data_IF_720834166557
#
_entry.id   IF_720834166557
#
_cell.length_a   1.000
_cell.length_b   1.000
_cell.length_c   1.000
_cell.angle_alpha   90.00
_cell.angle_beta   90.00
_cell.angle_gamma   90.00
#
_symmetry.space_group_name_H-M   'P 1'
#
loop_
_entity.id
_entity.type
_entity.pdbx_description
1 polymer ?
#
# COMPACT_ATOMS: atom_id res chain seq x y z
N UNK A 1 11.02 -24.18 -45.25
CA UNK A 1 11.20 -24.86 -44.36
C UNK A 1 11.57 -23.49 -42.89
N UNK A 2 10.90 -22.79 -42.37
CA UNK A 2 11.32 -22.02 -41.77
C UNK A 2 11.50 -22.59 -40.24
N UNK A 3 12.67 -23.39 -39.30
CA UNK A 3 12.71 -23.66 -38.22
C UNK A 3 12.59 -22.40 -37.00
N UNK A 4 11.25 -21.91 -36.45
CA UNK A 4 11.00 -21.17 -35.28
C UNK A 4 11.62 -21.96 -34.30
N UNK A 5 12.58 -21.04 -33.85
CA UNK A 5 13.26 -20.97 -32.84
C UNK A 5 12.54 -20.41 -31.17
N UNK A 6 11.33 -20.78 -30.74
CA UNK A 6 11.44 -20.30 -29.38
C UNK A 6 12.35 -20.18 -28.77
N UNK A 7 12.69 -19.60 -28.28
CA UNK A 7 13.90 -19.23 -27.10
C UNK A 7 13.35 -19.06 -26.10
N UNK A 8 12.87 -19.31 -25.37
CA UNK A 8 12.44 -19.57 -24.16
C UNK A 8 13.22 -19.36 -22.78
N UNK A 9 14.41 -18.34 -22.56
CA UNK A 9 14.97 -18.00 -21.52
C UNK A 9 14.27 -16.90 -20.68
N UNK A 10 13.85 -17.76 -19.51
CA UNK A 10 13.07 -17.15 -18.83
C UNK A 10 13.97 -16.15 -18.06
N UNK A 11 14.50 -15.36 -17.50
CA UNK A 11 14.72 -14.41 -16.50
C UNK A 11 15.32 -12.66 -17.21
N UNK A 12 13.90 -12.16 -17.23
CA UNK A 12 14.58 -10.27 -16.98
C UNK A 12 14.80 -10.20 -18.63
N UNK A 13 13.75 -9.50 -19.12
CA UNK A 13 13.99 -8.72 -20.42
C UNK A 13 13.83 -8.91 -22.06
N UNK A 14 14.05 -10.77 -22.71
CA UNK A 14 13.60 -11.08 -24.03
C UNK A 14 11.98 -11.85 -23.82
N UNK A 15 11.13 -11.09 -24.45
CA UNK A 15 10.04 -11.66 -25.13
C UNK A 15 9.57 -11.35 -26.36
N UNK A 16 9.85 -11.87 -27.58
CA UNK A 16 9.63 -11.86 -28.58
C UNK A 16 7.67 -12.27 -28.73
N UNK A 17 7.09 -10.64 -28.21
CA UNK A 17 5.63 -12.13 -28.45
C UNK A 17 4.84 -11.92 -29.60
N UNK A 18 4.52 -12.42 -30.79
CA UNK A 18 3.38 -12.15 -31.83
C UNK A 18 2.24 -12.91 -31.63
N UNK A 19 1.49 -11.94 -30.99
CA UNK A 19 -0.30 -11.55 -31.02
C UNK A 19 -0.73 -10.07 -31.89
N UNK A 20 -0.79 -10.48 -33.28
CA UNK A 20 -1.08 -9.50 -34.08
C UNK A 20 0.55 -9.35 -34.72
N UNK A 21 -0.04 -8.74 -35.90
CA UNK A 21 1.16 -8.00 -37.04
C UNK A 21 1.96 -7.21 -37.00
N UNK A 22 2.12 -6.78 -35.32
CA UNK A 22 3.51 -6.25 -34.87
C UNK A 22 4.21 -7.04 -34.06
N UNK A 23 5.37 -6.62 -35.07
CA UNK A 23 6.60 -7.07 -34.30
C UNK A 23 7.66 -6.07 -34.07
N UNK A 24 8.12 -6.20 -32.30
CA UNK A 24 8.26 -5.41 -31.78
C UNK A 24 9.70 -6.00 -30.93
N UNK A 25 10.89 -5.55 -30.94
CA UNK A 25 11.94 -5.41 -29.77
C UNK A 25 12.00 -4.73 -28.89
N UNK A 26 12.36 -5.25 -27.55
CA UNK A 26 11.67 -4.87 -26.06
C UNK A 26 13.45 -4.66 -25.56
N UNK A 27 13.38 -3.19 -25.60
CA UNK A 27 14.41 -3.08 -24.41
C UNK A 27 13.77 -2.59 -22.67
N UNK A 28 14.17 -2.68 -21.74
CA UNK A 28 13.68 -2.56 -20.49
C UNK A 28 14.15 -2.08 -19.71
N UNK A 29 14.46 -0.56 -19.04
CA UNK A 29 15.36 -0.43 -17.82
C UNK A 29 14.28 -0.09 -16.60
N UNK A 30 13.08 -0.51 -16.75
CA UNK A 30 11.71 -0.07 -15.85
C UNK A 30 12.35 -0.30 -14.01
N UNK A 31 12.16 0.54 -13.05
CA UNK A 31 11.78 0.59 -11.93
C UNK A 31 10.92 -0.62 -11.44
N UNK A 32 11.45 -1.10 -9.99
CA UNK A 32 10.71 -2.01 -9.51
C UNK A 32 9.27 -0.63 -8.51
N UNK A 33 8.50 -1.67 -8.76
CA UNK A 33 7.22 -1.01 -7.97
C UNK A 33 7.33 -1.69 -6.30
N UNK A 34 7.50 -0.06 -5.74
CA UNK A 34 6.79 -0.09 -4.61
C UNK A 34 5.88 -1.33 -3.63
N UNK A 35 6.85 -1.91 -2.58
CA UNK A 35 5.91 -2.33 -1.69
C UNK A 35 4.80 -1.56 -1.10
N UNK A 36 3.63 -2.54 -0.95
CA UNK A 36 2.80 -2.31 0.33
C UNK A 36 3.05 -2.13 1.29
N UNK A 37 2.29 -0.85 1.94
CA UNK A 37 2.63 -1.01 3.57
C UNK A 37 1.29 -2.30 3.96
N UNK A 38 2.14 -2.59 5.52
CA UNK A 38 1.41 -3.11 6.07
C UNK A 38 0.16 -2.70 7.20
N UNK A 39 -0.81 -3.13 7.22
CA UNK A 39 -1.90 -2.94 7.56
C UNK A 39 -1.76 -3.15 9.60
N UNK A 40 -2.28 -1.74 9.90
CA UNK A 40 -2.06 -2.00 11.62
C UNK A 40 -2.91 -2.95 12.10
N UNK A 41 -3.08 -3.76 13.04
CA UNK A 41 -3.46 -4.35 13.63
C UNK A 41 -4.63 -3.95 14.51
N UNK A 42 -5.70 -4.35 14.40
CA UNK A 42 -7.53 -4.22 15.06
C UNK A 42 -7.69 -4.61 16.34
N UNK A 43 -8.20 -4.34 17.22
CA UNK A 43 -8.82 -5.42 18.08
C UNK A 43 -10.30 -4.79 18.26
N UNK A 44 -10.87 -6.31 17.79
CA UNK A 44 -11.98 -6.59 17.18
C UNK A 44 -12.85 -7.07 18.32
N UNK A 45 -14.14 -6.44 18.35
CA UNK A 45 -14.89 -6.94 19.67
C UNK A 45 -15.03 -6.26 20.88
N UNK A 46 -15.76 -6.50 21.87
CA UNK A 46 -15.74 -5.61 23.35
C UNK A 46 -15.06 -5.97 24.00
N UNK A 47 -14.42 -5.33 25.00
CA UNK A 47 -13.78 -5.41 25.89
C UNK A 47 -14.55 -5.98 26.60
N UNK A 48 -14.41 -6.56 28.02
CA UNK A 48 -14.57 -7.69 29.15
C UNK A 48 -15.65 -6.65 30.25
N UNK A 49 -16.90 -7.37 30.21
CA UNK A 49 -18.02 -6.61 31.07
C UNK A 49 -18.04 -6.31 32.23
N UNK A 50 -17.66 -5.40 33.19
CA UNK A 50 -18.17 -5.54 34.84
C UNK A 50 -18.74 -6.64 35.33
N UNK A 51 -18.56 -7.15 36.27
CA UNK A 51 -19.29 -7.85 36.99
C UNK A 51 -20.40 -7.56 38.25
N UNK A 52 -21.72 -7.72 38.55
CA UNK A 52 -22.71 -7.38 39.05
C UNK A 52 -22.24 -7.49 40.24
N UNK A 53 -22.75 -7.00 41.30
CA UNK A 53 -22.86 -6.42 42.84
C UNK A 53 -23.34 -7.51 43.13
N UNK A 54 -23.22 -8.05 44.52
CA UNK A 54 -24.12 -8.84 45.33
C UNK A 54 -24.81 -8.24 46.61
N UNK A 55 -25.60 -8.38 46.97
CA UNK A 55 -26.01 -7.91 48.74
C UNK A 55 -26.00 -7.12 49.08
N UNK A 56 -26.11 -5.63 47.90
CA UNK A 56 -25.80 -4.16 48.75
C UNK A 56 -24.22 -3.46 48.08
N UNK A 57 -23.86 -4.81 47.95
CA UNK A 57 -22.12 -4.31 47.19
C UNK A 57 -22.07 -3.60 45.54
N UNK A 58 -21.81 -2.90 44.94
CA UNK A 58 -21.41 -2.31 44.25
C UNK A 58 -21.18 -3.02 42.76
N UNK A 59 -21.59 -3.13 41.81
CA UNK A 59 -20.79 -3.72 40.46
C UNK A 59 -19.62 -3.19 40.16
N UNK A 60 -19.07 -3.95 39.46
CA UNK A 60 -17.56 -3.32 39.00
C UNK A 60 -18.03 -2.56 37.59
N UNK A 61 -16.62 -2.22 37.38
CA UNK A 61 -16.84 -0.92 36.40
C UNK A 61 -16.19 -2.19 35.17
N UNK A 62 -16.95 -1.96 33.87
CA UNK A 62 -16.36 -2.74 32.54
C UNK A 62 -14.76 -2.04 32.15
N UNK A 63 -13.84 -3.05 31.34
CA UNK A 63 -12.68 -2.42 31.24
C UNK A 63 -12.82 -1.82 29.91
N UNK A 64 -11.64 -1.39 29.58
CA UNK A 64 -11.74 -0.11 28.56
C UNK A 64 -11.18 -0.52 27.46
N UNK A 65 -11.65 -0.45 26.01
CA UNK A 65 -11.36 -0.93 24.88
C UNK A 65 -9.69 -0.53 24.35
N UNK A 66 -9.24 -1.57 24.03
CA UNK A 66 -7.83 -1.25 23.54
C UNK A 66 -7.87 -0.14 22.02
N UNK A 67 -6.48 0.36 21.67
CA UNK A 67 -6.37 1.01 20.83
C UNK A 67 -6.05 0.65 19.65
N UNK A 68 -6.50 0.65 18.58
CA UNK A 68 -5.56 0.34 16.86
C UNK A 68 -4.50 0.78 17.15
N UNK A 69 -3.66 0.16 16.22
CA UNK A 69 -2.06 0.05 15.65
C UNK A 69 -2.18 0.79 14.38
N UNK A 70 -1.27 1.64 14.15
CA UNK A 70 -1.32 2.83 12.60
C UNK A 70 -0.99 1.44 11.95
N UNK A 71 -1.55 1.78 10.54
CA UNK A 71 -0.89 1.73 9.12
C UNK A 71 0.39 1.92 8.86
N UNK A 72 1.59 1.17 8.20
CA UNK A 72 2.85 1.77 7.50
C UNK A 72 2.65 1.96 6.35
N UNK A 73 3.59 3.28 6.18
CA UNK A 73 3.86 3.49 4.97
C UNK A 73 4.05 2.80 3.67
N UNK A 74 3.38 2.61 2.67
CA UNK A 74 3.95 1.94 0.91
C UNK A 74 4.83 2.62 0.85
N UNK A 75 6.15 1.34 0.19
CA UNK A 75 7.62 1.99 -0.57
C UNK A 75 7.12 3.03 -1.41
N UNK A 76 8.18 3.54 -1.75
CA UNK A 76 8.65 4.56 -3.25
C UNK A 76 8.72 3.19 -4.31
N UNK A 77 8.11 3.37 -5.14
CA UNK A 77 8.54 2.69 -6.55
C UNK A 77 10.07 2.91 -6.53
N UNK A 78 11.43 2.44 -7.18
CA UNK A 78 12.53 2.43 -7.55
C UNK A 78 12.25 3.43 -9.05
N UNK A 79 13.01 4.05 -9.09
CA UNK A 79 13.47 5.18 -10.25
C UNK A 79 14.02 3.76 -11.94
N UNK A 80 13.52 4.17 -12.84
CA UNK A 80 14.27 3.72 -13.93
C UNK A 80 15.38 3.97 -13.83
N UNK A 81 16.27 3.14 -15.14
CA UNK A 81 17.55 3.28 -15.25
C UNK A 81 18.15 3.43 -16.31
N UNK A 82 18.93 3.57 -17.08
CA UNK A 82 19.76 3.89 -18.28
C UNK A 82 19.39 2.75 -19.15
N UNK A 83 19.32 3.72 -20.90
CA UNK A 83 19.44 2.76 -22.25
C UNK A 83 20.57 3.40 -22.49
N UNK A 84 21.62 2.79 -23.16
CA UNK A 84 22.29 3.34 -24.22
C UNK A 84 21.81 2.62 -25.19
N UNK A 85 21.70 3.03 -26.39
CA UNK A 85 21.06 2.73 -27.93
C UNK A 85 21.89 2.58 -28.72
N UNK A 86 22.77 2.34 -29.89
CA UNK A 86 23.27 2.20 -31.08
C UNK A 86 22.47 1.86 -31.75
N UNK A 87 21.96 2.30 -32.90
CA UNK A 87 21.14 2.09 -33.96
C UNK A 87 21.48 2.46 -35.51
N UNK A 88 21.61 1.20 -36.51
CA UNK A 88 22.25 1.70 -37.61
C UNK A 88 21.94 0.36 -38.18
N UNK A 89 21.86 0.99 -39.71
CA UNK A 89 21.55 -0.05 -40.93
C UNK A 89 22.26 -1.82 -40.58
N UNK A 90 21.45 -2.83 -40.76
CA UNK A 90 21.95 -4.01 -40.68
C UNK A 90 23.41 -4.41 -41.71
N UNK A 91 23.60 -5.43 -41.70
CA UNK A 91 24.86 -6.25 -42.51
C UNK A 91 23.54 -6.65 -44.04
N UNK A 92 22.29 -6.84 -43.74
CA UNK A 92 21.49 -7.45 -44.77
C UNK A 92 20.51 -6.06 -44.91
N UNK A 93 19.62 -6.67 -46.09
CA UNK A 93 18.67 -5.66 -46.59
C UNK A 93 17.69 -5.56 -45.49
N UNK A 94 16.79 -4.79 -45.40
CA UNK A 94 15.86 -4.24 -44.10
C UNK A 94 16.02 -4.78 -42.91
N UNK A 95 17.31 -4.72 -42.54
CA UNK A 95 17.87 -5.40 -41.18
C UNK A 95 18.30 -4.26 -40.39
N UNK A 96 17.93 -4.01 -39.41
CA UNK A 96 18.96 -3.02 -38.27
C UNK A 96 20.05 -3.63 -37.12
N UNK A 97 21.03 -3.36 -36.85
CA UNK A 97 21.59 -3.55 -35.90
C UNK A 97 21.49 -2.70 -34.74
N UNK A 98 20.86 -3.52 -33.15
CA UNK A 98 21.12 -3.14 -32.39
C UNK A 98 22.11 -3.10 -31.36
N UNK A 99 23.00 -2.19 -31.09
CA UNK A 99 23.27 -2.19 -30.11
C UNK A 99 22.52 -1.39 -28.56
N UNK A 100 22.91 -2.38 -27.44
CA UNK A 100 22.93 -1.72 -26.16
C UNK A 100 23.20 -1.99 -25.21
N UNK A 101 23.41 -1.09 -23.99
CA UNK A 101 23.78 -1.37 -22.56
C UNK A 101 22.66 -0.79 -21.47
N UNK A 102 21.94 -1.89 -21.08
CA UNK A 102 21.03 -1.33 -19.92
C UNK A 102 21.32 -2.16 -18.78
N UNK A 103 21.49 -0.55 -17.70
CA UNK A 103 21.85 -0.45 -16.53
C UNK A 103 20.13 -0.61 -16.04
N UNK A 104 19.59 -1.71 -15.55
CA UNK A 104 18.76 -1.62 -14.71
C UNK A 104 18.76 -1.43 -13.44
N UNK A 105 17.94 -0.82 -12.50
CA UNK A 105 17.78 -0.54 -11.45
C UNK A 105 17.96 -1.44 -10.40
N UNK A 106 18.78 -1.67 -9.49
CA UNK A 106 19.33 -2.57 -8.55
C UNK A 106 20.00 -3.43 -9.01
N UNK A 107 21.15 -3.59 -10.18
CA UNK A 107 21.55 -3.84 -11.03
C UNK A 107 23.09 -3.42 -10.88
N UNK A 108 24.06 -4.16 -10.48
CA UNK A 108 25.52 -3.22 -10.50
C UNK A 108 26.58 -3.49 -11.67
N UNK A 109 25.89 -4.04 -12.97
CA UNK A 109 26.42 -3.70 -14.24
C UNK A 109 25.55 -3.85 -15.08
N UNK A 110 25.77 -3.35 -16.65
CA UNK A 110 24.69 -2.89 -17.19
C UNK A 110 24.89 -4.64 -18.16
N UNK A 111 23.62 -4.88 -18.84
CA UNK A 111 22.96 -5.83 -19.80
C UNK A 111 23.40 -5.30 -21.34
N UNK A 112 24.32 -6.54 -21.93
CA UNK A 112 25.25 -5.63 -23.51
C UNK A 112 24.10 -6.32 -24.32
N UNK A 113 23.59 -5.77 -25.52
CA UNK A 113 22.99 -6.31 -26.37
C UNK A 113 23.91 -6.35 -27.50
N UNK A 114 23.75 -6.69 -28.83
CA UNK A 114 24.23 -6.68 -29.82
C UNK A 114 23.36 -7.67 -30.82
N UNK A 115 22.15 -6.92 -31.85
CA UNK A 115 21.62 -7.91 -31.96
C UNK A 115 21.51 -7.24 -33.54
N UNK A 116 21.34 -8.55 -34.62
CA UNK A 116 20.55 -7.94 -36.27
C UNK A 116 18.82 -8.45 -36.09
N UNK A 117 18.42 -7.51 -36.50
CA UNK A 117 16.82 -7.64 -36.31
C UNK A 117 16.24 -7.49 -37.94
N UNK A 118 15.61 -8.44 -38.46
CA UNK A 118 14.60 -8.00 -39.42
C UNK A 118 13.57 -6.99 -38.76
N UNK A 119 13.72 -5.57 -39.69
CA UNK A 119 12.50 -4.61 -39.78
C UNK A 119 11.22 -4.79 -40.41
N UNK A 120 10.25 -5.09 -40.25
CA UNK A 120 9.17 -5.61 -40.98
C UNK A 120 8.24 -4.38 -40.90
N UNK A 121 7.43 -3.73 -41.92
CA UNK A 121 6.52 -2.89 -42.07
C UNK A 121 5.91 -2.45 -40.93
N UNK A 122 5.89 -1.42 -40.12
CA UNK A 122 5.08 -0.50 -39.51
C UNK A 122 5.66 -1.28 -37.43
N UNK A 123 6.80 -2.07 -37.56
CA UNK A 123 8.00 -2.32 -36.56
C UNK A 123 8.50 -1.25 -35.92
N UNK A 124 8.61 -1.91 -34.71
CA UNK A 124 8.74 -0.58 -33.34
C UNK A 124 9.96 -0.92 -32.48
N UNK A 125 10.81 -0.52 -32.35
CA UNK A 125 11.46 -1.23 -31.01
C UNK A 125 11.41 -0.35 -29.71
N UNK A 126 10.45 -1.21 -28.60
CA UNK A 126 10.05 -0.13 -27.34
C UNK A 126 11.26 0.03 -26.64
N UNK A 127 11.40 1.34 -26.35
CA UNK A 127 12.12 1.19 -25.03
C UNK A 127 11.61 1.66 -23.78
N UNK A 128 12.19 1.11 -22.85
CA UNK A 128 11.23 1.73 -21.75
C UNK A 128 12.38 1.62 -20.28
N UNK A 129 12.29 3.24 -20.16
CA UNK A 129 13.03 3.19 -18.55
C UNK A 129 12.18 4.00 -17.81
N UNK A 130 11.01 3.58 -17.43
CA UNK A 130 10.15 3.81 -16.76
C UNK A 130 9.85 4.03 -15.27
N UNK A 131 9.74 4.80 -14.28
CA UNK A 131 9.42 4.78 -12.70
C UNK A 131 8.45 3.88 -12.49
N UNK A 132 9.02 3.03 -11.24
CA UNK A 132 8.40 2.26 -10.43
C UNK A 132 6.90 3.02 -9.88
N UNK A 133 5.67 2.06 -9.67
CA UNK A 133 4.70 2.66 -8.92
C UNK A 133 4.76 2.90 -7.71
N UNK A 134 4.51 3.58 -6.96
CA UNK A 134 4.95 3.66 -5.23
C UNK A 134 3.76 2.18 -4.58
N UNK A 135 4.39 2.47 -3.40
CA UNK A 135 2.94 0.97 -2.81
C UNK A 135 2.01 1.89 -2.10
N UNK A 136 0.82 0.68 -2.10
CA UNK A 136 0.03 1.22 -1.35
C UNK A 136 -0.03 1.22 0.40
N UNK A 137 -0.25 2.67 1.04
CA UNK A 137 -0.61 2.48 2.41
C UNK A 137 -1.20 1.37 3.08
N UNK A 138 -0.65 1.33 4.04
CA UNK A 138 -1.56 0.20 5.05
C UNK A 138 -2.81 0.91 5.83
N UNK A 139 -3.86 0.41 6.23
CA UNK A 139 -4.90 0.35 6.77
C UNK A 139 -4.63 0.70 7.61
N UNK A 140 -5.01 1.78 9.12
CA UNK A 140 -5.31 1.86 10.14
C UNK A 140 -5.85 0.83 11.16
N UNK A 141 -5.12 0.23 12.12
CA UNK A 141 -6.39 -0.45 12.99
C UNK A 141 -7.54 0.37 13.38
N UNK A 142 -8.55 -0.46 13.69
CA UNK A 142 -9.50 -0.61 14.41
C UNK A 142 -9.17 -0.60 15.83
N UNK A 143 -9.91 0.67 16.85
CA UNK A 143 -10.35 0.20 18.03
C UNK A 143 -11.40 -0.62 18.40
N UNK A 144 -11.09 -0.99 19.94
CA UNK A 144 -11.98 -1.99 20.59
C UNK A 144 -13.10 -1.05 21.52
N UNK A 145 -14.49 -2.14 21.20
CA UNK A 145 -15.29 -1.42 22.12
C UNK A 145 -15.27 -1.71 23.48
N UNK A 146 -15.73 -0.83 24.54
CA UNK A 146 -15.48 -0.51 26.02
C UNK A 146 -16.62 -1.92 26.27
N UNK A 147 -16.18 -2.24 27.85
CA UNK A 147 -17.15 -2.95 28.70
C UNK A 147 -18.04 -2.65 29.08
N UNK A 148 -19.56 -3.06 29.25
CA UNK A 148 -20.35 -2.91 30.08
C UNK A 148 -19.94 -2.33 31.87
N UNK A 149 -20.71 -1.62 32.35
CA UNK A 149 -20.43 -1.69 33.92
C UNK A 149 -21.42 -3.06 34.45
N UNK A 150 -21.14 -3.53 35.50
CA UNK A 150 -21.69 -4.49 35.95
C UNK A 150 -23.30 -3.72 37.35
N UNK A 151 -23.98 -4.44 37.13
CA UNK A 151 -25.14 -3.67 37.94
C UNK A 151 -24.93 -3.76 39.74
N UNK A 152 -25.51 -2.62 40.00
CA UNK A 152 -25.54 -2.41 41.86
C UNK A 152 -26.12 -4.01 42.26
N UNK A 153 -25.54 -4.65 43.39
CA UNK A 153 -26.29 -5.72 43.66
C UNK A 153 -27.85 -5.36 44.62
N UNK A 154 -29.16 -5.56 44.65
CA UNK A 154 -29.91 -5.29 45.11
C UNK A 154 -29.49 -5.99 46.64
N UNK A 155 -30.69 -4.97 47.78
CA UNK A 155 -30.33 -5.51 49.43
C UNK A 155 -31.27 -7.03 49.14
N UNK A 156 -31.05 -7.84 49.94
CA UNK A 156 -31.17 -9.04 50.60
C UNK A 156 -31.24 -9.08 52.30
N UNK A 157 -32.15 -8.31 52.93
CA UNK A 157 -32.03 -7.84 54.72
C UNK A 157 -31.54 -6.88 55.27
N UNK A 158 -31.22 -7.16 56.40
CA UNK A 158 -30.67 -5.53 56.85
C UNK A 158 -29.64 -5.17 56.36
N UNK A 159 -29.46 -4.75 55.39
CA UNK A 159 -28.83 -3.67 54.87
C UNK A 159 -29.05 -1.88 54.73
N UNK A 160 -28.11 -0.99 54.55
CA UNK A 160 -28.30 0.46 54.75
C UNK A 160 -28.30 0.86 53.41
N UNK A 161 -27.66 0.10 52.31
CA UNK A 161 -28.23 0.96 51.12
C UNK A 161 -28.15 -0.30 49.99
N UNK A 162 -28.45 0.20 48.91
CA UNK A 162 -28.21 -0.69 47.47
C UNK A 162 -27.07 -0.45 46.83
N UNK A 163 -26.67 -1.54 45.66
CA UNK A 163 -25.04 -1.26 45.55
C UNK A 163 -25.26 -0.52 43.93
N UNK A 164 -24.41 0.36 44.17
CA UNK A 164 -24.39 1.22 42.84
C UNK A 164 -23.79 0.84 41.62
N UNK A 165 -24.25 1.14 40.48
CA UNK A 165 -23.69 0.25 39.55
C UNK A 165 -22.00 0.51 38.84
N UNK A 166 -21.40 -0.32 38.16
CA UNK A 166 -20.15 0.26 38.37
C UNK A 166 -20.12 0.79 36.65
N UNK A 167 -19.17 1.42 36.10
CA UNK A 167 -19.14 2.34 35.15
C UNK A 167 -18.70 1.05 33.77
N UNK A 168 -19.33 1.82 32.81
CA UNK A 168 -18.65 1.44 31.16
C UNK A 168 -17.30 1.58 31.18
N UNK A 169 -16.63 0.96 30.46
CA UNK A 169 -15.33 1.44 30.09
C UNK A 169 -15.41 1.82 28.85
N UNK A 170 -14.43 3.05 28.47
CA UNK A 170 -13.62 3.59 27.31
C UNK A 170 -13.85 2.76 26.02
N UNK A 171 -14.45 3.57 24.96
CA UNK A 171 -13.81 2.38 23.35
C UNK A 171 -12.49 2.99 23.29
N UNK A 172 -12.14 2.09 22.57
CA UNK A 172 -10.63 2.55 22.23
C UNK A 172 -10.50 3.21 20.93
N UNK A 173 -9.51 4.11 20.99
CA UNK A 173 -9.28 4.96 19.66
C UNK A 173 -8.93 3.98 18.30
N UNK A 174 -9.89 4.94 17.21
CA UNK A 174 -8.97 4.20 15.90
C UNK A 174 -7.40 4.78 15.51
N UNK A 175 -6.96 3.65 14.99
CA UNK A 175 -5.27 4.22 14.49
C UNK A 175 -5.43 5.10 13.04
N UNK A 176 -4.73 6.03 12.51
CA UNK A 176 -4.03 5.96 11.09
C UNK A 176 -3.82 5.13 10.18
N UNK A 177 -4.35 5.49 9.24
CA UNK A 177 -3.42 4.49 7.85
C UNK A 177 -2.48 5.24 7.66
N UNK A 178 -1.57 4.65 6.95
CA UNK A 178 -0.15 5.01 6.19
C UNK A 178 -0.23 5.56 4.96
N UNK A 179 0.92 6.45 4.88
CA UNK A 179 0.47 7.22 3.72
C UNK A 179 1.02 5.96 2.23
N UNK A 180 0.74 6.66 0.75
CA UNK A 180 0.72 6.15 0.14
C UNK A 180 2.48 6.33 -0.61
N UNK A 181 3.04 5.23 -0.59
CA UNK A 181 4.75 5.54 -1.62
C UNK A 181 4.76 6.59 -2.51
N UNK A 182 5.57 6.96 -2.91
CA UNK A 182 5.93 8.17 -4.09
C UNK A 182 6.07 7.06 -5.35
N UNK A 183 5.92 7.56 -6.64
CA UNK A 183 6.30 6.65 -7.67
C UNK A 183 8.01 7.44 -7.86
N UNK A 184 8.45 6.32 -8.56
CA UNK A 184 10.44 6.22 -8.94
C UNK A 184 9.57 7.29 -10.46
N UNK A 185 11.22 7.65 -10.54
CA UNK A 185 11.42 9.17 -11.29
C UNK A 185 11.64 7.81 -12.73
N UNK A 186 11.24 8.76 -14.32
CA UNK A 186 11.42 8.00 -15.17
C UNK A 186 13.30 7.93 -15.58
N UNK A 187 13.66 6.85 -16.28
CA UNK A 187 14.85 6.78 -16.21
C UNK A 187 15.39 7.52 -17.67
N UNK A 188 17.09 7.57 -18.13
CA UNK A 188 17.38 8.05 -18.34
C UNK A 188 17.63 6.81 -20.12
N UNK A 189 17.38 7.74 -21.72
CA UNK A 189 17.52 6.72 -22.61
C UNK A 189 18.61 7.87 -23.67
N UNK A 190 19.37 7.48 -23.97
CA UNK A 190 20.47 8.24 -25.18
C UNK A 190 20.49 7.12 -26.41
N UNK A 191 20.19 7.74 -27.31
CA UNK A 191 20.16 6.77 -28.75
C UNK A 191 21.19 7.67 -29.78
N UNK A 192 22.08 6.53 -29.62
CA UNK A 192 23.32 7.18 -30.69
C UNK A 192 22.95 6.72 -32.31
N UNK A 193 22.59 7.44 -33.30
CA UNK A 193 22.25 7.48 -34.39
C UNK A 193 23.65 7.42 -35.63
N UNK A 194 24.10 6.83 -36.54
CA UNK A 194 24.80 7.05 -37.92
C UNK A 194 24.46 8.15 -38.08
N UNK A 195 25.48 9.62 -38.34
CA UNK A 195 25.47 10.70 -39.42
C UNK A 195 24.63 10.44 -40.70
N UNK A 196 23.34 11.33 -40.80
CA UNK A 196 22.66 11.13 -42.43
C UNK A 196 21.71 9.96 -42.16
N UNK A 197 21.43 9.19 -40.82
CA UNK A 197 20.69 7.97 -40.38
C UNK A 197 19.70 8.24 -39.27
N UNK A 198 19.38 9.46 -39.54
CA UNK A 198 18.45 10.04 -38.50
C UNK A 198 17.06 9.39 -38.70
N UNK A 199 16.63 8.48 -39.56
CA UNK A 199 15.15 8.00 -39.89
C UNK A 199 14.98 6.77 -39.08
N UNK A 200 16.37 6.42 -38.77
CA UNK A 200 16.24 5.14 -38.02
C UNK A 200 15.40 5.33 -36.61
N UNK A 201 15.47 6.76 -36.33
CA UNK A 201 14.89 7.43 -35.10
C UNK A 201 13.15 7.14 -35.12
N UNK A 202 12.97 6.61 -36.34
CA UNK A 202 11.31 6.48 -36.81
C UNK A 202 11.04 4.87 -36.19
N UNK A 203 12.02 4.25 -35.92
CA UNK A 203 11.77 3.00 -35.47
C UNK A 203 11.59 3.02 -34.01
N UNK A 204 11.64 3.84 -33.43
CA UNK A 204 11.83 3.96 -31.90
C UNK A 204 10.36 4.34 -31.19
N UNK A 205 9.68 3.41 -30.23
CA UNK A 205 8.63 3.90 -28.99
C UNK A 205 9.29 4.10 -28.21
N UNK A 206 10.08 5.15 -27.64
CA UNK A 206 10.59 5.48 -25.78
C UNK A 206 9.59 5.77 -24.93
N UNK A 207 9.64 5.28 -24.16
CA UNK A 207 8.58 5.63 -22.61
C UNK A 207 9.62 5.85 -21.98
N UNK A 208 9.30 6.95 -21.51
CA UNK A 208 10.18 7.61 -19.97
C UNK A 208 9.59 8.32 -18.87
N UNK A 209 8.46 8.08 -18.63
CA UNK A 209 7.56 8.62 -17.62
C UNK A 209 8.34 8.36 -16.44
N UNK A 210 7.49 8.92 -15.05
CA UNK A 210 8.01 8.60 -14.00
C UNK A 210 6.51 7.38 -13.72
N UNK A 211 7.07 6.69 -12.74
CA UNK A 211 5.99 5.90 -11.67
C UNK A 211 4.66 6.86 -10.97
N UNK A 212 3.54 5.88 -10.91
CA UNK A 212 2.69 6.23 -10.19
C UNK A 212 2.50 6.44 -9.12
N UNK A 213 2.07 7.52 -7.96
CA UNK A 213 2.38 7.14 -6.61
C UNK A 213 1.40 6.36 -6.33
N UNK A 214 1.34 5.39 -4.84
CA UNK A 214 1.01 4.75 -3.88
C UNK A 214 -0.38 5.47 -3.13
N UNK A 215 -1.47 5.12 -3.60
CA UNK A 215 -2.82 5.32 -2.54
C UNK A 215 -2.48 5.01 -1.17
N UNK A 216 -3.19 6.24 -0.68
CA UNK A 216 -3.07 6.06 0.76
C UNK A 216 -3.72 5.08 1.95
N UNK A 217 -3.92 4.85 3.11
CA UNK A 217 -4.45 3.84 3.49
C UNK A 217 -5.55 4.12 4.19
N UNK A 218 -6.34 3.67 4.70
CA UNK A 218 -7.90 4.43 5.32
C UNK A 218 -7.50 4.37 6.63
N UNK A 219 -8.12 5.23 7.72
CA UNK A 219 -8.09 5.59 8.92
C UNK A 219 -9.20 3.77 9.81
N UNK A 220 -8.12 3.78 10.63
CA UNK A 220 -9.38 2.73 11.64
C UNK A 220 -11.18 3.46 12.13
N UNK A 221 -11.95 2.65 12.61
CA UNK A 221 -12.90 2.86 13.13
C UNK A 221 -12.53 3.17 14.60
N UNK A 222 -13.54 3.98 15.38
CA UNK A 222 -13.06 4.17 16.87
C UNK A 222 -14.11 3.34 17.76
N UNK A 223 -14.16 2.27 18.56
CA UNK A 223 -14.42 1.62 19.57
C UNK A 223 -15.76 1.92 20.58
N UNK A 224 -17.01 1.91 20.55
CA UNK A 224 -17.80 2.40 21.46
C UNK A 224 -17.19 2.71 22.82
N UNK A 225 -17.57 3.13 24.02
CA UNK A 225 -18.08 3.09 25.05
C UNK A 225 -19.07 1.58 25.60
N UNK A 226 -18.90 1.51 26.69
CA UNK A 226 -19.70 0.74 27.58
C UNK A 226 -20.82 1.19 28.26
N UNK A 227 -21.74 0.79 28.28
CA UNK A 227 -22.71 1.46 29.36
C UNK A 227 -22.33 1.02 30.68
N UNK A 228 -23.10 2.10 31.59
CA UNK A 228 -23.03 2.14 32.86
C UNK A 228 -23.93 1.15 33.33
N UNK A 229 -23.78 0.15 34.44
CA UNK A 229 -24.43 -0.07 35.19
C UNK A 229 -25.41 -0.17 36.11
N UNK A 230 -26.36 -0.45 36.26
CA UNK A 230 -27.92 0.05 37.14
C UNK A 230 -27.45 0.16 38.54
N UNK A 231 -27.96 0.72 39.08
CA UNK A 231 -28.04 0.92 41.16
C UNK A 231 -28.80 -0.54 41.01
N UNK A 232 -28.54 -1.00 42.00
CA UNK A 232 -29.42 -2.37 42.83
C UNK A 232 -30.80 -1.23 42.94
N UNK A 233 -31.80 -2.55 43.11
CA UNK A 233 -32.75 -2.17 44.21
C UNK A 233 -33.03 -1.84 45.93
N UNK A 234 -33.18 -0.99 45.95
CA UNK A 234 -32.75 -0.51 47.18
C UNK A 234 -33.93 -0.99 48.34
N UNK A 235 -35.20 -1.94 47.67
CA UNK A 235 -36.65 -2.37 48.31
C UNK A 235 -35.96 -3.64 48.66
N UNK A 236 -36.77 -4.39 49.77
CA UNK A 236 -36.70 -5.88 49.76
C UNK A 236 -37.78 -6.33 51.12
N UNK A 237 -38.18 -7.43 51.09
CA UNK A 237 -39.35 -7.54 51.44
C UNK A 237 -38.79 -8.05 53.48
N UNK A 238 -39.17 -7.83 54.09
CA UNK A 238 -39.06 -8.04 55.71
C UNK A 238 -40.49 -8.57 56.56
N UNK A 239 -41.03 -10.15 56.73
CA UNK A 239 -41.85 -10.60 56.84
C UNK A 239 -43.50 -10.03 56.53
N UNK A 240 -42.97 -9.73 54.98
CA UNK A 240 -44.41 -9.28 54.61
C UNK A 240 -44.07 -8.08 54.29
N UNK A 241 -43.31 -6.98 54.45
CA UNK A 241 -43.63 -5.33 54.24
C UNK A 241 -42.65 -4.95 53.46
N UNK A 242 -42.67 -4.19 52.36
CA UNK A 242 -41.86 -3.67 51.66
C UNK A 242 -41.22 -2.42 52.29
N UNK A 243 -40.12 -2.99 52.63
CA UNK A 243 -38.86 -2.15 53.87
C UNK A 243 -37.61 -1.47 52.24
N UNK A 244 -37.83 0.00 52.04
CA UNK A 244 -36.71 0.49 51.37
C UNK A 244 -35.51 1.07 52.14
N UNK A 245 -34.40 1.42 51.30
CA UNK A 245 -33.52 2.21 52.29
C UNK A 245 -33.01 3.60 51.14
N UNK A 246 -31.88 4.11 51.28
CA UNK A 246 -31.03 4.90 50.24
C UNK A 246 -30.86 4.14 48.96
N UNK A 247 -31.29 4.65 47.47
CA UNK A 247 -30.70 3.68 46.45
C UNK A 247 -29.37 3.88 45.81
N UNK A 248 -28.60 3.11 45.66
CA UNK A 248 -27.23 3.56 45.02
C UNK A 248 -27.30 4.30 44.02
N UNK A 249 -26.52 4.95 43.15
CA UNK A 249 -26.33 5.76 41.79
C UNK A 249 -25.95 4.81 40.79
N UNK A 250 -26.45 5.06 39.65
CA UNK A 250 -26.25 4.03 38.22
C UNK A 250 -24.84 4.69 37.74
N UNK A 251 -24.13 3.37 37.68
CA UNK A 251 -23.02 3.59 36.30
C UNK A 251 -22.92 5.27 35.54
N UNK A 252 -21.51 5.65 35.13
CA UNK A 252 -21.49 6.34 33.68
C UNK A 252 -21.48 5.36 32.98
N UNK A 253 -21.58 5.74 31.31
CA UNK A 253 -21.68 5.30 30.27
C UNK A 253 -20.06 5.70 29.91
N UNK A 254 -19.07 4.80 29.59
CA UNK A 254 -17.95 5.46 28.61
C UNK A 254 -18.10 5.87 27.64
N UNK A 255 -17.25 7.02 27.33
CA UNK A 255 -17.03 7.55 25.91
C UNK A 255 -16.77 6.90 24.52
N UNK A 256 -17.28 6.60 23.91
CA UNK A 256 -16.44 6.08 22.66
C UNK A 256 -15.14 6.49 22.23
N UNK A 257 -14.41 5.79 21.58
CA UNK A 257 -13.29 6.19 21.31
C UNK A 257 -13.07 7.29 20.25
N UNK A 258 -11.57 7.99 20.28
CA UNK A 258 -11.44 8.86 19.03
C UNK A 258 -11.31 8.57 17.46
N UNK A 259 -11.62 9.22 16.30
CA UNK A 259 -11.32 8.50 15.01
C UNK A 259 -9.50 9.43 14.98
N UNK A 260 -8.92 8.29 14.15
CA UNK A 260 -7.31 9.51 14.37
C UNK A 260 -7.86 10.46 13.14
N UNK A 261 -6.77 11.62 13.60
CA UNK A 261 -6.98 12.44 13.11
C UNK A 261 -6.01 12.45 11.74
N UNK A 262 -6.24 13.76 10.82
CA UNK A 262 -5.75 13.76 9.59
C UNK A 262 -6.24 12.35 8.83
N UNK A 263 -6.09 12.56 7.45
CA UNK A 263 -6.14 11.78 6.37
C UNK A 263 -4.66 11.46 5.81
N UNK A 264 -4.46 10.41 5.84
CA UNK A 264 -3.07 9.76 5.29
C UNK A 264 -3.35 10.00 4.05
N UNK A 265 -1.76 10.72 3.27
CA UNK A 265 -1.62 11.06 2.00
C UNK A 265 -1.12 10.24 1.04
N UNK A 266 -2.21 10.58 -0.34
CA UNK A 266 -1.23 9.91 -1.18
C UNK A 266 0.15 9.90 -1.56
N UNK A 267 1.26 9.38 -2.27
CA UNK A 267 2.35 9.29 -2.63
C UNK A 267 2.12 10.33 -4.04
N UNK A 268 3.28 11.05 -4.35
CA UNK A 268 3.70 11.44 -5.67
C UNK A 268 4.05 11.05 -6.74
N UNK A 269 3.57 11.48 -7.82
CA UNK A 269 3.88 10.65 -9.11
C UNK A 269 5.37 11.25 -9.26
N UNK A 270 6.14 10.13 -10.03
CA UNK A 270 7.31 10.10 -10.18
C UNK A 270 7.74 11.25 -11.64
N UNK A 271 8.92 11.79 -11.25
CA UNK A 271 9.13 13.22 -12.45
C UNK A 271 9.48 11.88 -13.94
N UNK A 272 8.99 12.97 -15.13
CA UNK A 272 9.55 12.14 -16.35
C UNK A 272 11.14 12.19 -16.36
N UNK A 273 11.50 10.94 -16.98
CA UNK A 273 13.17 11.24 -17.20
C UNK A 273 13.37 11.98 -18.48
N UNK A 274 14.70 11.72 -19.08
CA UNK A 274 15.07 12.25 -20.01
C UNK A 274 15.64 11.41 -21.83
N UNK A 275 15.28 11.87 -22.56
CA UNK A 275 15.78 11.48 -23.94
C UNK A 275 16.66 12.42 -24.69
N UNK A 276 17.66 11.53 -25.20
CA UNK A 276 18.48 12.85 -25.95
C UNK A 276 19.24 11.98 -26.55
N UNK A 277 19.26 12.07 -28.01
CA UNK A 277 19.50 12.02 -29.33
C UNK A 277 20.69 12.84 -29.91
N UNK A 278 21.77 11.44 -30.26
CA UNK A 278 23.12 11.96 -30.91
C UNK A 278 23.73 11.33 -32.09
N UNK A 279 23.75 12.28 -32.97
CA UNK A 279 24.42 11.87 -34.23
C UNK A 279 25.86 11.52 -34.21
N UNK A 280 26.56 10.70 -34.22
CA UNK A 280 27.84 10.25 -34.54
C UNK A 280 28.61 9.72 -35.96
N UNK A 281 29.62 10.05 -36.03
CA UNK A 281 29.80 10.17 -37.62
C UNK A 281 29.60 8.09 -37.40
N UNK A 282 29.28 7.63 -39.06
CA UNK A 282 29.13 6.26 -39.38
C UNK A 282 30.49 4.92 -38.83
N UNK A 283 31.51 6.00 -38.87
CA UNK A 283 32.73 4.85 -38.27
C UNK A 283 32.78 4.82 -36.30
N UNK A 284 31.64 5.40 -35.94
CA UNK A 284 31.58 5.51 -34.83
C UNK A 284 30.58 3.80 -34.58
N UNK A 285 30.30 3.63 -35.07
CA UNK A 285 28.70 2.65 -35.44
C UNK A 285 29.55 1.19 -36.32
N UNK A 286 30.65 1.73 -37.08
CA UNK A 286 31.57 0.56 -37.66
C UNK A 286 32.75 0.03 -36.39
N UNK A 287 32.65 -1.33 -35.82
CA UNK A 287 34.08 -1.62 -35.69
C UNK A 287 33.71 -3.47 -35.97
N UNK A 288 35.13 -3.65 -36.27
CA UNK A 288 35.53 -4.75 -36.79
C UNK A 288 34.84 -6.45 -36.39
#
# INVERSE_FOLDING_TARGET
MFRIGVILASFIGLSVSAWGQDYFYRLSASGLSGLSGMDGRSHIGKARDGFDGFNGQDGRDGDDGRHGEEGKPGRSGGSGGVVQLWLSTGSQPDHLRIKAEVLSPGHSSPEMIDEEVLIVPNGKILVYAVGGSGGVGGRGGDGQDGGDGGDGGDIRGFGHRSGNGGNGGQGGNAASGGPGGDGGSGGRVVVHLPAGQEDLASYLDIRIHGGLGGRSGMNGRAGRGGQGGRAGDPCYYDRGERKCVSRGFSGRSGFSGRMASGLPQNGAMGPSGDVEFISLPSSAFSIE
#
